data_IF_008818333835
#
_entry.id   IF_008818333835
#
_cell.length_a   1.000
_cell.length_b   1.000
_cell.length_c   1.000
_cell.angle_alpha   90.00
_cell.angle_beta   90.00
_cell.angle_gamma   90.00
#
_symmetry.space_group_name_H-M   'P 1'
#
loop_
_entity.id
_entity.type
_entity.pdbx_description
1 polymer ?
#
# COMPACT_ATOMS: atom_id res chain seq x y z
N UNK A 1 42.44 -58.84 23.78
CA UNK A 1 42.62 -56.76 23.58
C UNK A 1 41.57 -56.31 22.50
N UNK A 2 40.62 -55.86 23.43
CA UNK A 2 39.72 -55.20 22.23
C UNK A 2 40.18 -53.88 21.99
N UNK A 3 40.30 -53.42 21.05
CA UNK A 3 40.52 -52.05 20.03
C UNK A 3 39.62 -51.36 20.19
N UNK A 4 39.30 -50.01 21.45
CA UNK A 4 38.98 -48.85 21.22
C UNK A 4 38.84 -48.38 20.19
N UNK A 5 37.80 -48.29 19.44
CA UNK A 5 37.93 -47.24 17.99
C UNK A 5 37.03 -45.54 18.82
N UNK A 6 37.84 -45.08 19.32
CA UNK A 6 37.09 -43.72 19.32
C UNK A 6 37.05 -42.78 18.36
N UNK A 7 35.61 -42.68 17.83
CA UNK A 7 35.49 -42.33 16.59
C UNK A 7 35.86 -40.04 17.06
N UNK A 8 36.57 -39.70 16.63
CA UNK A 8 36.54 -38.22 16.98
C UNK A 8 35.65 -37.72 17.04
N UNK A 9 35.46 -37.18 17.87
CA UNK A 9 33.60 -36.17 18.10
C UNK A 9 34.32 -34.78 17.43
N UNK A 10 34.07 -34.44 16.48
CA UNK A 10 33.85 -33.11 15.60
C UNK A 10 33.75 -31.99 16.55
N UNK A 11 35.15 -31.66 16.32
CA UNK A 11 35.65 -30.46 17.26
C UNK A 11 35.37 -29.47 16.22
N UNK A 12 33.80 -29.16 16.69
CA UNK A 12 33.03 -27.87 16.06
C UNK A 12 34.17 -26.51 16.27
N UNK A 13 34.54 -26.33 15.47
CA UNK A 13 35.33 -24.98 15.41
C UNK A 13 34.75 -23.74 15.71
N UNK A 14 34.96 -22.47 16.72
CA UNK A 14 34.31 -21.34 16.59
C UNK A 14 33.43 -21.36 15.26
N UNK A 15 34.74 -20.94 14.21
CA UNK A 15 34.16 -20.69 12.92
C UNK A 15 33.02 -21.60 12.06
N UNK A 16 32.86 -23.02 12.62
CA UNK A 16 32.02 -23.49 11.95
C UNK A 16 30.86 -23.43 12.76
N UNK A 17 30.96 -22.96 14.45
CA UNK A 17 29.71 -22.87 15.02
C UNK A 17 28.63 -21.22 14.48
N UNK A 18 29.35 -20.23 14.62
CA UNK A 18 29.15 -19.19 13.63
C UNK A 18 28.42 -19.51 12.04
N UNK A 19 29.05 -19.89 11.31
CA UNK A 19 28.96 -20.58 10.01
C UNK A 19 27.14 -21.59 10.57
N UNK A 20 26.81 -22.12 11.45
CA UNK A 20 26.00 -22.51 12.07
C UNK A 20 24.66 -22.08 12.15
N UNK A 21 25.24 -20.84 12.80
CA UNK A 21 24.10 -19.53 13.11
C UNK A 21 23.65 -18.72 11.95
N UNK A 22 25.05 -18.03 10.47
CA UNK A 22 24.46 -17.88 9.57
C UNK A 22 23.56 -18.58 8.64
N UNK A 23 23.69 -20.09 8.53
CA UNK A 23 23.04 -20.74 7.85
C UNK A 23 21.64 -21.27 8.61
N UNK A 24 21.47 -21.28 9.76
CA UNK A 24 20.14 -21.54 10.06
C UNK A 24 19.09 -19.82 10.27
N UNK A 25 19.65 -18.36 10.40
CA UNK A 25 19.03 -17.31 9.96
C UNK A 25 19.10 -17.53 8.48
N UNK A 26 19.45 -17.74 7.65
CA UNK A 26 19.36 -18.28 6.37
C UNK A 26 18.40 -18.80 5.96
N UNK A 27 18.08 -19.86 6.80
CA UNK A 27 16.90 -20.82 6.21
C UNK A 27 15.88 -20.49 7.07
N UNK A 28 15.74 -19.72 8.28
CA UNK A 28 14.57 -19.35 8.94
C UNK A 28 14.01 -17.99 8.15
N UNK A 29 14.99 -17.11 7.62
CA UNK A 29 14.20 -16.38 6.74
C UNK A 29 13.74 -16.75 5.56
N UNK A 30 14.42 -17.29 5.04
CA UNK A 30 14.05 -18.07 3.40
C UNK A 30 12.63 -18.86 3.95
N UNK A 31 12.10 -19.08 4.61
CA UNK A 31 11.20 -20.04 5.11
C UNK A 31 10.00 -18.40 5.48
N UNK A 32 10.36 -17.78 6.36
CA UNK A 32 9.32 -16.80 6.57
C UNK A 32 9.51 -15.91 5.48
N UNK A 33 10.04 -15.56 4.44
CA UNK A 33 9.54 -14.41 3.29
C UNK A 33 8.32 -14.98 2.74
N UNK A 34 7.78 -16.16 2.29
CA UNK A 34 6.48 -16.15 1.76
C UNK A 34 5.44 -15.79 2.99
N UNK A 35 5.83 -16.04 4.26
CA UNK A 35 4.64 -15.59 5.51
C UNK A 35 4.93 -13.78 5.43
N UNK A 36 6.02 -13.06 5.37
CA UNK A 36 5.93 -11.71 5.50
C UNK A 36 5.43 -10.97 4.27
N UNK A 37 5.17 -11.64 3.14
CA UNK A 37 4.84 -10.69 1.97
C UNK A 37 3.70 -11.08 1.39
N UNK A 38 3.48 -12.53 2.03
CA UNK A 38 2.18 -12.56 1.38
C UNK A 38 0.64 -13.28 2.03
N UNK A 39 1.23 -13.09 3.67
CA UNK A 39 0.46 -13.29 4.94
C UNK A 39 -0.07 -11.56 5.55
N UNK A 40 0.84 -10.92 5.48
CA UNK A 40 0.81 -9.49 6.11
C UNK A 40 0.02 -8.53 5.06
N UNK A 41 -0.45 -7.62 5.81
CA UNK A 41 -0.69 -6.41 5.57
C UNK A 41 0.28 -5.22 5.32
N UNK A 42 0.58 -4.91 4.39
CA UNK A 42 1.74 -3.96 4.63
C UNK A 42 1.35 -2.45 4.47
N UNK A 43 1.43 -1.82 6.07
CA UNK A 43 0.94 -0.49 5.85
C UNK A 43 2.16 0.28 5.24
N UNK A 44 1.32 1.85 4.64
CA UNK A 44 2.33 2.93 4.10
C UNK A 44 1.83 3.93 4.49
N UNK A 45 2.12 4.48 5.36
CA UNK A 45 1.63 6.17 5.92
C UNK A 45 2.75 6.79 4.82
N UNK A 46 3.40 6.84 3.87
CA UNK A 46 3.89 7.54 3.17
C UNK A 46 4.66 6.69 1.87
N UNK A 47 4.24 7.40 1.19
CA UNK A 47 4.65 7.61 -0.54
C UNK A 47 5.94 7.14 -0.67
N UNK A 48 6.74 8.16 -0.38
CA UNK A 48 8.56 7.41 -0.89
C UNK A 48 8.81 5.99 -0.11
N UNK A 49 7.82 5.70 1.12
CA UNK A 49 8.00 3.97 1.27
C UNK A 49 7.50 3.10 0.46
N UNK A 50 6.37 3.77 -0.41
CA UNK A 50 6.00 2.18 -1.53
C UNK A 50 6.98 2.45 -2.24
N UNK A 51 7.87 3.51 -3.10
CA UNK A 51 8.68 3.82 -3.68
C UNK A 51 9.91 2.83 -3.39
N UNK A 52 11.04 3.27 -2.21
CA UNK A 52 11.99 2.58 -1.75
C UNK A 52 11.23 1.09 -1.46
N UNK A 53 10.51 0.82 -1.29
CA UNK A 53 9.98 -0.70 -1.37
C UNK A 53 9.82 -1.90 -2.13
N UNK A 54 9.52 -0.74 -3.24
CA UNK A 54 9.94 -1.27 -4.79
C UNK A 54 10.97 -1.38 -5.01
N UNK A 55 12.03 -0.20 -4.53
CA UNK A 55 13.24 -0.51 -5.36
C UNK A 55 14.10 -1.72 -4.82
N UNK A 56 13.95 -1.63 -3.00
CA UNK A 56 14.79 -2.83 -2.36
C UNK A 56 14.52 -3.73 -2.50
N UNK A 57 13.19 -4.34 -2.58
CA UNK A 57 12.87 -5.91 -1.99
C UNK A 57 13.10 -6.59 -4.26
N UNK A 58 12.79 -7.41 -3.80
CA UNK A 58 13.67 -8.74 -5.03
C UNK A 58 12.02 -8.58 -5.41
N UNK A 59 11.97 -8.44 -6.85
CA UNK A 59 11.45 -8.30 -7.95
C UNK A 59 9.72 -9.22 -7.78
N UNK A 60 10.16 -10.78 -7.23
CA UNK A 60 9.33 -12.01 -6.73
C UNK A 60 8.52 -11.71 -6.04
N UNK A 61 9.78 -11.61 -4.44
CA UNK A 61 8.84 -11.12 -3.53
C UNK A 61 7.76 -9.84 -3.42
N UNK A 62 8.31 -8.72 -4.06
CA UNK A 62 7.56 -7.40 -3.98
C UNK A 62 5.91 -8.30 -4.43
N UNK A 63 6.31 -8.78 -5.73
CA UNK A 63 4.71 -9.41 -6.89
C UNK A 63 3.96 -10.35 -5.44
N UNK A 64 4.64 -10.89 -5.00
CA UNK A 64 4.27 -11.99 -3.54
C UNK A 64 3.21 -11.51 -2.44
N UNK A 65 3.56 -9.90 -2.73
CA UNK A 65 2.45 -8.91 -1.75
C UNK A 65 0.95 -9.16 -2.28
N UNK A 66 0.09 -9.46 -1.14
CA UNK A 66 -1.01 -9.49 -1.41
C UNK A 66 -1.99 -8.67 -0.72
N UNK A 67 -1.85 -8.09 0.00
CA UNK A 67 -2.70 -6.83 1.28
C UNK A 67 -2.18 -5.61 1.31
N UNK A 68 -2.22 -4.58 0.61
CA UNK A 68 -1.53 -3.57 1.11
C UNK A 68 -2.47 -2.15 1.36
N UNK A 69 -1.79 -1.69 2.45
CA UNK A 69 -2.85 -0.44 2.92
C UNK A 69 -2.15 0.67 2.71
N UNK A 70 -2.62 1.60 2.38
CA UNK A 70 -1.98 3.31 2.04
C UNK A 70 -2.70 4.35 2.71
N UNK A 71 -2.10 5.16 3.36
CA UNK A 71 -2.25 6.46 3.56
C UNK A 71 -1.78 7.69 2.53
N UNK A 72 -2.86 8.51 2.34
CA UNK A 72 -2.70 8.88 1.40
C UNK A 72 -3.16 10.55 1.57
N UNK A 73 -2.27 11.74 2.26
CA UNK A 73 -2.68 12.77 2.56
C UNK A 73 -2.67 13.48 1.14
N UNK A 74 -3.82 14.43 0.99
CA UNK A 74 -4.20 14.89 -0.34
C UNK A 74 -4.69 16.48 0.08
N UNK A 75 -3.86 17.33 -0.12
CA UNK A 75 -4.03 18.81 0.63
C UNK A 75 -4.89 19.27 -0.86
N UNK A 76 -5.57 20.49 -0.57
CA UNK A 76 -7.12 20.74 -1.44
C UNK A 76 -6.72 22.91 -1.20
N UNK A 77 -6.66 23.01 -2.74
CA UNK A 77 -6.86 24.31 -2.45
C UNK A 77 -8.19 24.50 -3.18
N UNK A 78 -8.94 25.81 -3.41
CA UNK A 78 -10.09 26.21 -3.74
C UNK A 78 -9.79 27.12 -4.01
N UNK A 79 -10.04 26.88 -5.66
CA UNK A 79 -9.90 27.99 -6.82
C UNK A 79 -10.98 28.76 -7.21
N UNK A 80 -11.29 29.90 -7.01
CA UNK A 80 -12.25 30.86 -7.15
C UNK A 80 -12.23 30.50 -9.02
N UNK A 81 -13.30 29.93 -9.87
CA UNK A 81 -13.40 30.10 -11.05
C UNK A 81 -14.08 30.79 -11.51
N UNK A 82 -13.76 32.20 -12.76
CA UNK A 82 -14.24 33.38 -13.16
C UNK A 82 -15.76 33.47 -12.82
N UNK A 83 -16.72 32.45 -12.63
CA UNK A 83 -17.91 32.00 -12.55
C UNK A 83 -18.60 32.09 -11.43
N UNK A 84 -17.98 31.87 -10.58
CA UNK A 84 -18.65 32.36 -9.45
C UNK A 84 -18.65 30.65 -8.83
N UNK A 85 -18.60 29.44 -9.30
CA UNK A 85 -17.78 28.25 -8.53
C UNK A 85 -17.10 28.59 -8.48
N UNK A 86 -16.94 27.73 -6.70
CA UNK A 86 -15.34 27.22 -6.26
C UNK A 86 -15.29 25.97 -7.01
N UNK A 87 -13.75 26.06 -7.77
CA UNK A 87 -13.47 24.40 -8.39
C UNK A 87 -12.85 24.42 -6.85
N UNK A 88 -12.21 22.99 -6.53
CA UNK A 88 -11.14 22.42 -6.29
C UNK A 88 -10.41 21.80 -7.18
N UNK A 89 -9.20 22.41 -6.64
CA UNK A 89 -7.72 21.35 -7.31
C UNK A 89 -7.18 20.69 -6.16
N UNK A 90 -6.90 19.65 -6.49
CA UNK A 90 -5.96 18.33 -5.95
C UNK A 90 -4.84 18.13 -6.21
N UNK A 91 -3.45 18.57 -5.21
CA UNK A 91 -2.51 18.33 -5.62
C UNK A 91 -1.94 17.19 -4.88
N UNK A 92 -1.94 16.12 -5.43
CA UNK A 92 -1.60 14.66 -5.17
C UNK A 92 -0.12 14.58 -5.75
N UNK A 93 1.01 15.55 -5.94
CA UNK A 93 1.83 14.86 -6.82
C UNK A 93 2.39 13.64 -6.85
N UNK A 94 2.19 12.96 -5.70
CA UNK A 94 2.74 11.35 -5.44
C UNK A 94 1.90 10.32 -6.11
N UNK A 95 1.04 10.91 -6.62
CA UNK A 95 -0.44 9.97 -7.15
C UNK A 95 0.31 9.41 -8.38
N UNK A 96 0.45 9.69 -9.17
CA UNK A 96 0.78 9.05 -10.24
C UNK A 96 2.23 8.00 -9.86
N UNK A 97 3.13 8.05 -8.98
CA UNK A 97 3.87 7.49 -8.89
C UNK A 97 3.58 6.09 -7.80
N UNK A 98 2.49 6.16 -7.24
CA UNK A 98 1.92 4.99 -6.16
C UNK A 98 1.09 4.20 -7.63
N UNK A 99 0.20 5.08 -8.39
CA UNK A 99 -0.12 4.08 -9.55
C UNK A 99 0.56 2.93 -10.57
N UNK A 100 1.90 3.69 -10.66
CA UNK A 100 2.71 2.95 -11.82
C UNK A 100 2.95 1.80 -10.67
N UNK A 101 3.37 2.07 -9.41
CA UNK A 101 4.16 0.87 -8.60
C UNK A 101 2.44 -0.23 -8.27
N UNK A 102 1.63 0.16 -7.96
CA UNK A 102 0.70 -0.28 -7.83
C UNK A 102 0.05 -1.35 -9.04
N UNK A 103 0.39 -0.78 -10.20
CA UNK A 103 0.15 -1.79 -11.37
C UNK A 103 1.52 -3.37 -11.23
N UNK A 104 2.10 -2.93 -10.90
CA UNK A 104 3.53 -3.96 -11.00
C UNK A 104 3.36 -4.94 -9.37
N UNK A 105 2.19 -4.41 -8.75
CA UNK A 105 1.77 -5.51 -7.95
C UNK A 105 0.81 -6.58 -8.38
N UNK A 106 0.96 -7.40 -9.52
CA UNK A 106 0.26 -8.50 -9.75
C UNK A 106 -0.21 -9.82 -9.47
N UNK A 107 0.06 -9.97 -7.59
CA UNK A 107 -0.36 -10.08 -6.58
C UNK A 107 -1.24 -9.63 -5.94
N UNK A 108 -1.24 -8.19 -5.94
CA UNK A 108 -2.26 -7.81 -5.19
C UNK A 108 -3.68 -7.85 -4.65
N UNK A 109 -4.56 -8.57 -3.70
CA UNK A 109 -5.65 -9.02 -3.12
C UNK A 109 -6.79 -7.95 -2.97
N UNK A 110 -6.06 -7.58 -1.98
CA UNK A 110 -6.71 -6.56 -0.89
C UNK A 110 -5.69 -4.95 -1.07
N UNK A 111 -6.50 -4.16 -1.44
CA UNK A 111 -6.13 -3.07 -1.07
C UNK A 111 -7.30 -1.65 -0.08
N UNK A 112 -6.21 -1.18 0.52
CA UNK A 112 -7.28 -0.45 1.33
C UNK A 112 -6.30 0.95 1.75
N UNK A 113 -7.36 2.14 0.94
CA UNK A 113 -6.87 3.19 0.58
C UNK A 113 -7.34 4.03 1.90
N UNK A 114 -6.30 5.02 2.67
CA UNK A 114 -7.03 5.94 3.58
C UNK A 114 -6.82 7.01 2.58
N UNK A 115 -7.95 8.00 2.55
CA UNK A 115 -7.73 9.55 2.01
C UNK A 115 -8.02 10.28 3.07
N UNK A 116 -6.70 11.33 3.41
CA UNK A 116 -7.03 12.52 4.38
C UNK A 116 -7.04 13.70 3.30
N UNK A 117 -7.78 14.42 3.15
CA UNK A 117 -8.00 16.00 2.81
C UNK A 117 -7.91 16.88 3.74
N UNK A 118 -7.27 17.43 3.46
CA UNK A 118 -6.28 18.97 4.14
C UNK A 118 -7.00 20.05 3.41
N UNK A 119 -7.64 21.23 3.77
CA UNK A 119 -7.93 22.33 3.63
C UNK A 119 -6.82 23.14 3.57
N UNK A 120 -6.00 24.06 2.99
CA UNK A 120 -4.81 25.02 3.01
C UNK A 120 -5.61 25.75 3.50
N UNK A 121 -7.00 26.35 3.24
CA UNK A 121 -7.35 27.52 3.80
C UNK A 121 -8.26 27.87 4.63
N UNK A 122 -7.79 28.37 5.38
CA UNK A 122 -9.02 28.83 6.50
C UNK A 122 -9.96 29.87 5.63
N UNK A 123 -11.63 28.92 5.99
CA UNK A 123 -12.76 29.77 5.88
C UNK A 123 -13.35 30.21 7.07
N UNK A 124 -14.33 31.03 6.81
CA UNK A 124 -14.94 31.39 7.82
C UNK A 124 -16.02 30.89 8.22
N UNK A 125 -15.90 29.02 8.85
CA UNK A 125 -16.69 28.53 9.41
C UNK A 125 -18.33 28.56 8.47
N UNK A 126 -18.36 28.20 7.30
CA UNK A 126 -19.07 28.39 6.00
C UNK A 126 -19.78 26.31 6.45
N UNK A 127 -21.09 26.47 6.03
CA UNK A 127 -21.48 24.78 6.11
C UNK A 127 -20.36 24.30 4.97
N UNK A 128 -20.00 23.30 5.62
CA UNK A 128 -18.95 22.40 5.02
C UNK A 128 -19.43 21.36 4.17
N UNK A 129 -19.31 21.72 2.89
CA UNK A 129 -19.38 21.23 1.02
C UNK A 129 -18.98 20.16 1.32
N UNK A 130 -19.42 18.68 1.68
CA UNK A 130 -18.63 17.54 1.55
C UNK A 130 -18.64 17.31 -0.19
N UNK A 131 -19.39 17.77 -0.68
CA UNK A 131 -20.10 17.94 -2.16
C UNK A 131 -18.34 17.97 -3.05
N UNK A 132 -17.57 19.04 -2.36
CA UNK A 132 -16.48 19.55 -2.90
C UNK A 132 -14.91 18.54 -2.86
N UNK A 133 -15.62 17.89 -1.97
CA UNK A 133 -14.22 16.76 -1.81
C UNK A 133 -14.64 15.64 -2.58
N UNK A 134 -15.71 15.04 -2.26
CA UNK A 134 -16.20 14.10 -3.93
C UNK A 134 -15.68 14.09 -5.15
N UNK A 135 -15.98 15.68 -5.70
CA UNK A 135 -14.90 15.26 -7.28
C UNK A 135 -13.64 14.78 -6.88
N UNK A 136 -12.95 15.78 -6.34
CA UNK A 136 -11.44 14.84 -6.58
C UNK A 136 -10.78 13.66 -6.11
N UNK A 137 -11.76 13.14 -4.74
CA UNK A 137 -11.79 11.74 -4.95
C UNK A 137 -12.38 10.49 -5.90
N UNK A 138 -13.41 10.83 -6.95
CA UNK A 138 -13.43 10.64 -7.88
C UNK A 138 -12.50 10.52 -8.89
N UNK A 139 -11.64 11.59 -9.25
CA UNK A 139 -11.19 11.85 -9.85
C UNK A 139 -10.14 10.97 -9.60
N UNK A 140 -9.53 10.94 -8.46
CA UNK A 140 -8.26 10.31 -7.87
C UNK A 140 -8.45 8.67 -8.42
N UNK A 141 -9.82 7.86 -7.87
CA UNK A 141 -9.74 7.06 -7.90
C UNK A 141 -10.09 6.25 -9.51
N UNK A 142 -10.80 7.40 -10.25
CA UNK A 142 -10.90 7.00 -11.97
C UNK A 142 -9.21 6.76 -12.34
N UNK A 143 -8.49 7.59 -11.72
CA UNK A 143 -6.83 7.32 -11.93
C UNK A 143 -6.20 6.34 -11.45
N UNK A 144 -7.17 5.58 -10.67
CA UNK A 144 -6.43 4.16 -10.07
C UNK A 144 -6.89 3.26 -10.98
N UNK A 145 -7.38 3.45 -11.94
CA UNK A 145 -7.92 2.30 -13.42
C UNK A 145 -8.29 1.25 -12.41
N UNK A 146 -8.81 0.97 -11.34
CA UNK A 146 -8.97 -0.46 -10.62
C UNK A 146 -8.77 -1.78 -11.50
N UNK A 147 -9.70 -1.52 -12.48
CA UNK A 147 -9.49 -2.90 -13.69
C UNK A 147 -8.21 -3.17 -14.14
N UNK A 148 -7.03 -2.42 -13.99
CA UNK A 148 -5.45 -2.30 -14.15
C UNK A 148 -5.17 -3.58 -13.42
N UNK A 149 -5.30 -3.40 -11.91
CA UNK A 149 -5.47 -4.06 -10.68
C UNK A 149 -5.77 -5.48 -10.99
N UNK A 150 -5.14 -6.44 -12.07
CA UNK A 150 -5.42 -7.71 -11.78
C UNK A 150 -5.21 -8.82 -10.77
N UNK A 151 -6.58 -9.06 -10.26
CA UNK A 151 -6.58 -10.03 -9.02
C UNK A 151 -6.94 -9.33 -7.60
N UNK A 152 -7.21 -8.00 -7.98
CA UNK A 152 -7.81 -7.30 -6.76
C UNK A 152 -8.96 -8.09 -6.46
N UNK A 153 -9.57 -8.72 -5.22
CA UNK A 153 -11.07 -8.86 -4.42
C UNK A 153 -11.18 -7.96 -3.73
N UNK A 154 -10.48 -7.24 -2.76
CA UNK A 154 -10.89 -6.46 -1.73
C UNK A 154 -10.51 -4.83 -1.81
N UNK A 155 -11.33 -4.00 -2.34
CA UNK A 155 -11.15 -2.73 -2.21
C UNK A 155 -11.56 -1.80 -0.87
N UNK A 156 -11.64 -1.32 -0.15
CA UNK A 156 -11.57 -0.39 1.14
C UNK A 156 -11.04 0.80 0.99
N UNK A 157 -12.04 1.66 1.13
CA UNK A 157 -11.81 3.41 1.24
C UNK A 157 -12.07 3.75 2.66
N UNK A 158 -11.11 4.38 3.07
CA UNK A 158 -11.98 5.36 4.05
C UNK A 158 -11.01 6.70 4.08
N UNK A 159 -11.88 7.72 4.46
CA UNK A 159 -11.92 9.45 4.44
C UNK A 159 -12.22 9.94 5.29
N UNK A 160 -11.82 11.20 5.80
CA UNK A 160 -12.21 12.07 6.36
C UNK A 160 -13.13 13.28 5.88
N UNK A 161 -13.41 12.28 5.26
CA UNK A 161 -15.11 13.24 4.28
C UNK A 161 -16.51 12.56 5.26
N UNK A 162 -17.15 13.66 5.55
CA UNK A 162 -18.51 13.20 6.58
C UNK A 162 -19.14 12.55 5.00
N UNK A 163 -19.72 12.52 4.24
CA UNK A 163 -20.63 12.26 3.21
C UNK A 163 -20.34 10.91 2.95
N UNK A 164 -20.71 9.95 4.12
CA UNK A 164 -20.80 8.12 4.31
C UNK A 164 -21.72 7.78 2.80
N UNK A 165 -22.78 8.52 2.40
CA UNK A 165 -23.20 7.76 1.66
C UNK A 165 -22.92 7.91 -0.02
N UNK A 166 -22.58 9.32 -0.12
CA UNK A 166 -21.62 9.34 -1.60
C UNK A 166 -20.49 8.72 -1.48
N UNK A 167 -19.34 8.46 -0.64
CA UNK A 167 -18.53 7.41 -0.23
C UNK A 167 -18.71 6.44 -1.06
N UNK A 168 -19.60 6.07 -0.06
CA UNK A 168 -20.09 4.48 0.07
C UNK A 168 -20.68 4.04 -1.52
N UNK A 169 -21.30 5.21 -2.58
CA UNK A 169 -21.33 4.82 -3.86
C UNK A 169 -20.51 4.85 -4.62
N UNK A 170 -19.51 6.20 -4.45
CA UNK A 170 -18.21 5.81 -4.96
C UNK A 170 -17.44 4.34 -4.88
N UNK A 171 -17.35 3.93 -3.80
CA UNK A 171 -16.83 2.86 -3.58
C UNK A 171 -17.07 1.61 -4.26
N UNK A 172 -18.77 1.24 -4.18
CA UNK A 172 -19.54 0.70 -4.80
C UNK A 172 -19.55 0.76 -6.39
N UNK A 173 -19.36 1.85 -6.96
CA UNK A 173 -19.35 1.88 -8.20
C UNK A 173 -17.69 1.37 -8.36
N UNK A 174 -16.67 1.47 -8.20
CA UNK A 174 -15.59 1.25 -8.81
C UNK A 174 -15.66 -0.11 -8.13
N UNK A 175 -16.09 -0.56 -6.52
CA UNK A 175 -16.05 -2.55 -7.00
C UNK A 175 -16.67 -2.87 -8.28
N UNK A 176 -17.79 -2.40 -8.53
CA UNK A 176 -18.56 -3.47 -9.87
C UNK A 176 -17.34 -3.04 -11.05
N UNK A 177 -16.91 -2.25 -10.84
CA UNK A 177 -15.84 -2.47 -12.33
C UNK A 177 -14.47 -3.43 -11.95
N UNK A 178 -14.90 -4.17 -10.72
CA UNK A 178 -13.42 -5.37 -10.55
C UNK A 178 -14.25 -6.41 -10.64
N UNK A 179 -15.47 -6.46 -9.98
CA UNK A 179 -16.22 -7.57 -10.61
C UNK A 179 -16.46 -8.25 -11.74
N UNK A 180 -16.45 -7.45 -13.02
CA UNK A 180 -17.15 -7.82 -14.29
C UNK A 180 -15.64 -8.29 -14.96
#
# INVERSE_FOLDING_TARGET
MRYYNKRPFPFYTRSDSCLAILLTCRRVYNQGIPILYSCNTIDINNPETLLYLSQTVITSRFKSIKSLQIDVNASMTLCTQDWGLAGSIVTCPEWKIFLGILERLEGLQNLRLRAEFDLLQDFPAGPHCDGLFLMPLEEMLEAIKLSSLRGLRRFDLETNIRDTEGIGQIVENVRGTICT
#
